data_IF_916265921280
#
_entry.id   IF_916265921280
#
_cell.length_a   1.000
_cell.length_b   1.000
_cell.length_c   1.000
_cell.angle_alpha   90.00
_cell.angle_beta   90.00
_cell.angle_gamma   90.00
#
_symmetry.space_group_name_H-M   'P 1'
#
loop_
_entity.id
_entity.type
_entity.pdbx_description
1 polymer ?
#
# COMPACT_ATOMS: atom_id res chain seq x y z
N UNK A 1 19.73 -92.48 -5.58
CA UNK A 1 18.44 -92.38 -6.67
C UNK A 1 17.79 -91.21 -6.19
N UNK A 2 17.36 -90.33 -7.51
CA UNK A 2 16.52 -88.65 -7.33
C UNK A 2 17.55 -87.61 -7.10
N UNK A 3 17.86 -86.53 -7.75
CA UNK A 3 17.13 -85.80 -8.68
C UNK A 3 16.44 -84.68 -7.76
N UNK A 4 16.94 -83.21 -7.62
CA UNK A 4 16.63 -82.66 -8.89
C UNK A 4 17.60 -81.20 -8.53
N UNK A 5 18.63 -80.47 -9.77
CA UNK A 5 19.28 -79.53 -9.11
C UNK A 5 17.85 -78.36 -9.52
N UNK A 6 18.04 -77.60 -8.50
CA UNK A 6 17.04 -76.38 -8.37
C UNK A 6 17.43 -74.86 -9.69
N UNK A 7 16.76 -75.09 -10.46
CA UNK A 7 16.71 -74.17 -11.31
C UNK A 7 16.67 -72.63 -11.21
N UNK A 8 17.28 -71.71 -11.28
CA UNK A 8 17.59 -70.43 -10.50
C UNK A 8 16.48 -69.10 -11.25
N UNK A 9 15.53 -69.32 -11.05
CA UNK A 9 14.30 -68.62 -11.09
C UNK A 9 14.13 -67.38 -10.77
N UNK A 10 15.38 -66.69 -9.94
CA UNK A 10 14.80 -65.41 -9.29
C UNK A 10 15.67 -64.52 -10.60
N UNK A 11 15.77 -64.40 -11.52
CA UNK A 11 16.66 -63.46 -12.62
C UNK A 11 15.33 -63.01 -12.92
N UNK A 12 14.14 -63.05 -12.73
CA UNK A 12 12.81 -62.05 -13.59
C UNK A 12 12.65 -60.72 -13.65
N UNK A 13 12.89 -60.70 -11.73
CA UNK A 13 12.70 -59.60 -11.38
C UNK A 13 13.40 -58.41 -10.80
N UNK A 14 13.94 -57.94 -11.95
CA UNK A 14 14.79 -56.40 -11.90
C UNK A 14 13.91 -55.71 -11.60
N UNK A 15 14.32 -55.10 -10.55
CA UNK A 15 14.33 -54.06 -9.87
C UNK A 15 14.75 -53.11 -10.75
N UNK A 16 13.76 -51.96 -11.75
CA UNK A 16 13.67 -51.11 -12.40
C UNK A 16 13.43 -49.94 -11.21
N UNK A 17 14.62 -49.94 -10.28
CA UNK A 17 14.12 -49.03 -9.25
C UNK A 17 14.84 -47.38 -9.81
N UNK A 18 13.58 -46.61 -10.61
CA UNK A 18 13.78 -45.52 -11.24
C UNK A 18 15.04 -44.54 -10.53
N UNK A 19 16.07 -44.70 -11.02
CA UNK A 19 17.12 -43.70 -11.04
C UNK A 19 17.15 -42.46 -11.79
N UNK A 20 16.28 -41.82 -11.62
CA UNK A 20 15.26 -40.74 -12.27
C UNK A 20 14.89 -39.29 -11.32
N UNK A 21 15.24 -39.46 -9.81
CA UNK A 21 15.43 -38.81 -8.75
C UNK A 21 16.56 -38.03 -8.11
N UNK A 22 17.86 -38.43 -8.40
CA UNK A 22 18.88 -37.68 -8.39
C UNK A 22 19.06 -36.35 -9.08
N UNK A 23 18.83 -36.60 -10.48
CA UNK A 23 19.00 -35.25 -11.19
C UNK A 23 17.71 -33.87 -10.97
N UNK A 24 16.74 -34.18 -10.55
CA UNK A 24 15.47 -33.30 -9.83
C UNK A 24 16.01 -32.96 -8.35
N UNK A 25 16.27 -33.34 -7.92
CA UNK A 25 16.91 -33.20 -6.44
C UNK A 25 18.14 -32.04 -6.56
N UNK A 26 19.27 -32.65 -7.63
CA UNK A 26 20.10 -31.54 -7.86
C UNK A 26 19.79 -30.39 -8.13
N UNK A 27 18.91 -30.45 -9.12
CA UNK A 27 18.09 -29.35 -10.08
C UNK A 27 17.81 -28.37 -9.20
N UNK A 28 17.18 -28.78 -8.02
CA UNK A 28 16.41 -28.01 -7.15
C UNK A 28 17.30 -27.30 -6.10
N UNK A 29 18.04 -28.12 -5.45
CA UNK A 29 18.97 -27.55 -4.62
C UNK A 29 19.69 -26.34 -5.58
N UNK A 30 20.51 -26.09 -6.49
CA UNK A 30 20.77 -25.48 -7.82
C UNK A 30 20.00 -24.03 -7.79
N UNK A 31 18.48 -24.42 -8.10
CA UNK A 31 17.59 -23.66 -7.96
C UNK A 31 17.33 -22.90 -6.58
N UNK A 32 17.40 -23.15 -5.38
CA UNK A 32 17.12 -22.99 -4.45
C UNK A 32 18.29 -21.94 -4.01
N UNK A 33 19.90 -22.21 -4.53
CA UNK A 33 20.83 -21.67 -4.07
C UNK A 33 20.46 -20.33 -5.54
N UNK A 34 20.23 -20.46 -6.12
CA UNK A 34 20.29 -19.16 -7.12
C UNK A 34 19.21 -18.48 -6.63
N UNK A 35 17.83 -18.91 -6.12
CA UNK A 35 17.02 -18.04 -5.16
C UNK A 35 17.15 -17.22 -4.40
N UNK A 36 18.29 -17.79 -3.34
CA UNK A 36 18.64 -17.02 -2.16
C UNK A 36 19.39 -16.55 -2.32
N UNK A 37 20.75 -16.32 -3.81
CA UNK A 37 21.63 -15.68 -4.04
C UNK A 37 20.87 -14.23 -4.44
N UNK A 38 19.67 -14.63 -5.38
CA UNK A 38 19.17 -13.95 -5.64
C UNK A 38 18.07 -12.62 -5.01
N UNK A 39 17.46 -13.14 -3.71
CA UNK A 39 16.66 -12.18 -2.82
C UNK A 39 17.83 -12.16 -2.20
N UNK A 40 19.26 -12.49 -1.73
CA UNK A 40 20.54 -11.54 -1.06
C UNK A 40 20.73 -10.28 -1.96
N UNK A 41 21.57 -10.31 -2.81
CA UNK A 41 21.52 -9.39 -3.80
C UNK A 41 19.90 -7.99 -3.64
N UNK A 42 19.06 -8.59 -3.94
CA UNK A 42 17.91 -7.73 -4.12
C UNK A 42 18.24 -6.97 -2.55
N UNK A 43 18.23 -7.69 -1.64
CA UNK A 43 17.60 -7.04 -0.12
C UNK A 43 18.85 -5.94 0.37
N UNK A 44 20.29 -6.29 -0.67
CA UNK A 44 21.17 -5.32 -0.39
C UNK A 44 20.73 -4.12 -1.25
N UNK A 45 20.36 -3.95 -2.33
CA UNK A 45 19.71 -3.34 -3.33
C UNK A 45 18.95 -2.05 -2.67
N UNK A 46 17.57 -2.64 -1.99
CA UNK A 46 17.01 -1.94 -1.32
C UNK A 46 17.16 -1.29 -0.19
N UNK A 47 17.81 -1.74 0.52
CA UNK A 47 18.85 -1.14 1.93
C UNK A 47 19.51 0.05 1.09
N UNK A 48 20.32 0.12 0.06
CA UNK A 48 20.95 0.79 -0.71
C UNK A 48 20.20 2.22 -0.98
N UNK A 49 18.99 1.87 -1.94
CA UNK A 49 18.35 2.82 -2.05
C UNK A 49 17.43 3.35 -0.98
N UNK A 50 17.21 2.87 -0.08
CA UNK A 50 17.22 3.87 1.34
C UNK A 50 17.63 4.29 1.54
N UNK A 51 19.23 3.94 1.98
CA UNK A 51 20.29 4.59 2.41
C UNK A 51 20.58 6.25 1.56
N UNK A 52 20.76 5.42 0.18
CA UNK A 52 20.35 7.54 -0.58
C UNK A 52 19.37 7.68 -0.56
N UNK A 53 18.69 7.75 -0.44
CA UNK A 53 17.36 8.63 -0.60
C UNK A 53 17.35 8.91 1.23
N UNK A 54 17.85 8.43 2.27
CA UNK A 54 17.59 8.83 3.88
C UNK A 54 19.07 10.04 3.26
N UNK A 55 19.96 9.94 2.38
CA UNK A 55 21.14 10.80 2.40
C UNK A 55 20.82 11.97 1.78
N UNK A 56 19.62 12.05 0.72
CA UNK A 56 18.76 13.09 0.11
C UNK A 56 18.36 14.09 0.99
N UNK A 57 17.76 13.32 1.87
CA UNK A 57 17.01 14.10 2.92
C UNK A 57 17.47 14.61 3.99
N UNK A 58 18.81 14.14 4.50
CA UNK A 58 19.57 14.80 5.54
C UNK A 58 20.49 15.64 4.74
N UNK A 59 21.20 15.77 3.81
CA UNK A 59 21.27 16.76 2.90
C UNK A 59 20.63 18.32 3.13
N UNK A 60 19.34 17.91 2.67
CA UNK A 60 17.94 18.83 3.01
C UNK A 60 18.22 19.76 4.43
N UNK A 61 18.64 18.86 5.69
CA UNK A 61 18.63 19.16 6.82
C UNK A 61 20.42 20.07 7.26
N UNK A 62 20.94 19.77 6.42
CA UNK A 62 22.16 19.87 6.95
C UNK A 62 22.62 21.64 7.31
N UNK A 63 23.17 22.22 8.19
CA UNK A 63 22.74 23.18 9.32
C UNK A 63 22.03 23.36 10.38
N UNK A 64 21.29 23.05 10.53
CA UNK A 64 20.09 22.35 11.64
C UNK A 64 21.08 21.82 13.12
N UNK A 65 20.77 21.90 14.01
CA UNK A 65 21.50 21.38 15.36
C UNK A 65 20.96 20.20 15.69
N UNK A 66 22.20 19.18 16.01
CA UNK A 66 21.47 17.38 16.36
C UNK A 66 20.47 17.93 17.82
N UNK A 67 19.47 17.22 17.41
CA UNK A 67 18.20 17.10 18.51
C UNK A 67 18.14 16.11 19.61
N UNK A 68 18.35 16.61 20.75
CA UNK A 68 18.04 15.23 21.66
C UNK A 68 17.07 14.27 21.91
N UNK A 69 17.52 12.93 21.75
CA UNK A 69 16.93 11.79 21.63
C UNK A 69 15.10 11.98 22.82
N UNK A 70 15.53 12.74 24.04
CA UNK A 70 14.66 13.04 24.74
C UNK A 70 13.32 13.85 23.81
N UNK A 71 13.79 14.86 23.06
CA UNK A 71 13.16 16.23 22.51
C UNK A 71 12.65 15.71 20.98
N UNK A 72 12.58 14.17 20.54
CA UNK A 72 12.04 14.20 19.34
C UNK A 72 10.60 13.32 19.37
N UNK A 73 10.22 13.54 20.04
CA UNK A 73 8.54 13.21 21.01
C UNK A 73 7.97 14.79 20.61
N UNK A 74 8.34 15.69 21.29
CA UNK A 74 8.21 17.19 21.16
C UNK A 74 8.48 17.62 19.82
N UNK A 75 9.18 16.99 19.17
CA UNK A 75 9.54 17.99 17.81
C UNK A 75 8.13 17.03 16.83
N UNK A 76 8.34 15.95 16.94
CA UNK A 76 6.81 15.37 16.36
C UNK A 76 5.71 15.96 16.73
N UNK A 77 5.22 16.55 17.67
CA UNK A 77 3.48 16.73 18.28
C UNK A 77 3.98 18.24 17.66
N UNK A 78 5.08 19.25 18.08
CA UNK A 78 5.41 20.10 17.10
C UNK A 78 5.04 20.66 15.74
N UNK A 79 5.58 19.52 15.00
CA UNK A 79 5.16 19.48 13.58
C UNK A 79 3.82 19.37 13.33
N UNK A 80 3.25 18.41 13.77
CA UNK A 80 1.94 17.85 13.73
C UNK A 80 0.87 19.25 13.89
N UNK A 81 1.35 20.09 14.87
CA UNK A 81 0.40 21.43 15.05
C UNK A 81 0.59 22.71 14.44
N UNK A 82 2.06 22.42 13.93
CA UNK A 82 2.13 24.01 13.16
C UNK A 82 1.79 23.64 11.44
N UNK A 83 1.44 22.00 11.38
CA UNK A 83 1.11 21.83 9.92
C UNK A 83 -0.52 21.22 9.55
N UNK A 84 -1.11 21.23 10.84
CA UNK A 84 -2.52 21.80 10.93
C UNK A 84 -2.91 22.85 10.82
N UNK A 85 -1.99 24.08 11.40
CA UNK A 85 -2.47 25.31 11.52
C UNK A 85 -2.09 26.17 10.25
N UNK A 86 -0.71 25.24 9.62
CA UNK A 86 -0.91 25.75 8.21
C UNK A 86 -1.76 25.60 7.55
N UNK A 87 -2.38 24.51 7.55
CA UNK A 87 -3.30 24.00 6.69
C UNK A 87 -4.79 24.18 6.72
N UNK A 88 -4.99 24.80 8.56
CA UNK A 88 -6.18 25.60 8.57
C UNK A 88 -6.09 26.64 7.41
N UNK A 89 -5.38 27.74 7.46
CA UNK A 89 -5.26 28.81 7.21
C UNK A 89 -5.66 28.91 5.58
N UNK A 90 -6.11 27.11 4.44
CA UNK A 90 -6.66 27.45 3.91
C UNK A 90 -7.83 27.48 3.29
N UNK A 91 -8.54 28.06 2.66
CA UNK A 91 -10.36 27.36 2.61
C UNK A 91 -10.42 26.18 2.14
N UNK A 92 -9.78 25.19 1.82
CA UNK A 92 -10.09 23.47 1.02
C UNK A 92 -10.12 23.16 2.33
N UNK A 93 -11.19 21.77 2.09
CA UNK A 93 -10.96 20.50 2.68
C UNK A 93 -9.27 20.11 3.00
N UNK A 94 -8.69 19.49 4.05
CA UNK A 94 -7.62 19.12 4.46
C UNK A 94 -7.99 18.08 5.21
N UNK A 95 -6.56 17.28 4.85
CA UNK A 95 -6.55 15.74 5.85
C UNK A 95 -5.67 15.66 6.87
N UNK A 96 -6.17 15.16 7.63
CA UNK A 96 -5.40 15.23 9.01
C UNK A 96 -5.28 13.42 9.11
N UNK A 97 -4.05 12.99 9.46
CA UNK A 97 -3.41 11.82 9.82
C UNK A 97 -2.74 11.69 10.70
N UNK A 98 -3.17 10.78 11.84
CA UNK A 98 -2.69 10.40 13.16
C UNK A 98 -2.55 8.76 12.92
N UNK A 99 -1.63 8.19 12.36
CA UNK A 99 -0.80 7.07 12.81
C UNK A 99 -0.52 6.10 14.05
N UNK A 100 -0.12 7.40 14.86
CA UNK A 100 -0.52 6.57 16.16
C UNK A 100 -1.24 6.93 17.03
N UNK A 101 -2.62 7.94 17.00
CA UNK A 101 -3.47 7.88 17.47
C UNK A 101 -4.81 6.80 16.94
N UNK A 102 -4.36 6.28 15.96
CA UNK A 102 -5.27 5.48 14.84
C UNK A 102 -6.37 6.24 14.13
N UNK A 103 -6.25 7.69 14.27
CA UNK A 103 -7.44 8.34 13.36
C UNK A 103 -7.35 9.40 12.33
N UNK A 104 -8.02 8.93 11.22
CA UNK A 104 -7.98 10.01 10.02
C UNK A 104 -9.04 10.76 9.82
N UNK A 105 -8.81 12.18 9.78
CA UNK A 105 -9.81 13.00 10.57
C UNK A 105 -9.96 14.26 8.57
N UNK A 106 -10.88 14.33 8.01
CA UNK A 106 -10.97 15.58 7.14
C UNK A 106 -11.43 16.80 8.24
N UNK A 107 -10.45 17.96 7.43
CA UNK A 107 -10.48 19.34 8.48
C UNK A 107 -10.95 20.11 7.55
N UNK A 108 -11.50 21.27 7.78
CA UNK A 108 -12.01 22.71 7.26
C UNK A 108 -11.68 23.41 7.97
N UNK A 109 -10.41 24.93 7.66
CA UNK A 109 -10.12 26.10 8.23
C UNK A 109 -10.34 25.20 9.99
N UNK A 110 -9.32 24.05 10.45
CA UNK A 110 -9.44 23.49 11.11
C UNK A 110 -10.40 23.10 12.51
N UNK A 111 -11.61 23.09 11.93
CA UNK A 111 -12.80 22.30 12.23
C UNK A 111 -13.19 21.02 11.57
N UNK A 112 -12.64 19.81 12.63
CA UNK A 112 -13.68 18.53 12.21
C UNK A 112 -14.03 18.30 12.08
N UNK A 113 -14.35 17.90 10.52
CA UNK A 113 -15.52 17.57 9.98
C UNK A 113 -16.23 16.22 9.85
N UNK A 114 -15.49 15.03 9.64
CA UNK A 114 -15.77 14.31 9.72
C UNK A 114 -14.35 13.16 10.65
N UNK A 115 -14.25 12.26 11.33
CA UNK A 115 -13.54 11.18 11.77
C UNK A 115 -13.43 9.82 11.54
N UNK A 116 -12.75 9.32 11.19
CA UNK A 116 -12.77 7.57 11.22
C UNK A 116 -11.59 6.77 11.47
N UNK A 117 -11.81 5.97 12.32
CA UNK A 117 -11.28 5.04 12.84
C UNK A 117 -10.08 4.11 11.94
N UNK A 118 -8.75 4.45 12.15
CA UNK A 118 -7.55 3.64 11.23
C UNK A 118 -7.70 2.05 12.14
N UNK A 119 -7.95 0.78 11.19
CA UNK A 119 -7.81 -0.61 11.64
C UNK A 119 -6.57 -0.51 11.72
N UNK A 120 -5.69 -0.75 11.13
CA UNK A 120 -4.49 -1.04 10.43
C UNK A 120 -3.75 -0.02 9.77
N UNK A 121 -2.11 -0.17 10.31
CA UNK A 121 -1.14 0.37 8.97
C UNK A 121 -0.19 -0.15 8.94
N UNK A 122 0.60 0.40 7.90
CA UNK A 122 2.18 -0.12 7.52
C UNK A 122 3.00 1.00 6.82
N UNK A 123 3.75 1.01 7.53
CA UNK A 123 4.88 2.34 7.02
C UNK A 123 6.09 1.51 6.60
N UNK A 124 6.62 2.52 5.00
CA UNK A 124 7.83 1.85 4.73
C UNK A 124 9.19 2.06 6.02
N UNK A 125 10.34 1.27 5.55
CA UNK A 125 11.36 1.58 6.51
C UNK A 125 12.28 2.81 6.73
N UNK A 126 11.69 3.60 6.19
CA UNK A 126 12.37 4.93 5.69
C UNK A 126 11.83 5.94 6.61
N UNK A 127 10.52 5.79 7.21
CA UNK A 127 9.84 6.89 7.70
C UNK A 127 10.64 5.96 10.13
N UNK A 128 11.06 4.64 9.72
CA UNK A 128 11.10 4.45 11.14
C UNK A 128 12.57 4.77 11.19
N UNK A 129 13.49 5.22 10.46
CA UNK A 129 14.74 5.12 10.03
C UNK A 129 15.51 7.22 10.36
N UNK A 130 14.08 7.88 10.32
CA UNK A 130 14.09 9.44 10.02
C UNK A 130 14.90 10.08 11.37
N UNK A 131 15.46 10.95 11.10
CA UNK A 131 16.04 11.77 12.03
C UNK A 131 15.12 13.13 12.52
N UNK A 132 15.06 13.48 13.83
CA UNK A 132 13.99 14.20 14.09
C UNK A 132 13.65 15.50 13.06
N UNK A 133 15.42 16.36 12.44
CA UNK A 133 15.42 17.37 11.78
C UNK A 133 14.49 17.02 10.27
N UNK A 134 14.92 15.62 10.08
CA UNK A 134 14.44 15.28 8.88
C UNK A 134 12.56 15.10 9.12
N UNK A 135 12.24 14.14 10.04
CA UNK A 135 11.09 14.26 10.20
C UNK A 135 9.95 15.77 10.05
N UNK A 136 10.84 16.81 10.94
CA UNK A 136 10.02 18.43 10.87
C UNK A 136 10.01 18.88 9.85
N UNK A 137 11.06 18.71 8.93
CA UNK A 137 11.36 18.94 7.71
C UNK A 137 10.42 19.05 6.69
N UNK A 138 9.84 17.09 6.95
CA UNK A 138 9.32 16.62 5.95
C UNK A 138 8.18 17.06 6.42
N UNK A 139 7.70 16.83 7.58
CA UNK A 139 5.90 16.63 8.14
C UNK A 139 5.45 17.97 8.88
N UNK A 140 6.50 19.00 9.03
CA UNK A 140 6.26 20.16 10.14
C UNK A 140 5.15 21.36 8.95
N UNK A 141 5.03 20.77 7.62
CA UNK A 141 4.29 21.93 6.19
C UNK A 141 3.38 20.68 5.68
N UNK A 142 2.51 21.52 5.65
CA UNK A 142 0.84 20.70 5.18
C UNK A 142 1.67 19.83 3.44
N UNK A 143 1.90 18.82 3.27
CA UNK A 143 1.86 17.89 2.10
C UNK A 143 0.81 18.09 1.11
N UNK A 144 1.07 18.35 -0.35
CA UNK A 144 -0.20 18.63 -1.38
C UNK A 144 -0.40 17.54 -2.07
N UNK A 145 -1.36 17.10 -2.25
CA UNK A 145 -1.90 16.27 -3.63
C UNK A 145 -1.81 16.58 -5.13
N UNK A 146 -0.33 15.77 -5.48
CA UNK A 146 -0.13 16.11 -7.16
C UNK A 146 -0.85 14.93 -8.18
N UNK A 147 -1.26 13.84 -7.53
CA UNK A 147 -1.83 12.84 -8.49
C UNK A 147 -2.51 11.98 -7.45
N UNK A 148 -3.82 11.61 -8.10
CA UNK A 148 -4.93 10.99 -7.44
C UNK A 148 -5.13 9.46 -8.40
N UNK A 149 -5.08 8.40 -7.86
CA UNK A 149 -5.42 7.05 -8.51
C UNK A 149 -6.38 6.69 -7.85
N UNK A 150 -7.94 5.71 -8.17
CA UNK A 150 -8.86 5.24 -7.48
C UNK A 150 -9.44 4.38 -8.54
N UNK A 151 -9.80 3.01 -7.54
CA UNK A 151 -10.76 2.21 -8.28
C UNK A 151 -12.26 2.71 -8.40
N UNK A 152 -12.53 3.28 -7.81
CA UNK A 152 -13.67 4.40 -7.78
C UNK A 152 -13.97 5.69 -8.69
N UNK A 153 -15.04 6.35 -8.59
CA UNK A 153 -14.86 7.52 -9.51
C UNK A 153 -15.41 8.40 -8.27
N UNK A 154 -14.63 9.40 -8.76
CA UNK A 154 -14.29 10.16 -7.21
C UNK A 154 -15.92 10.97 -7.26
N UNK A 155 -16.34 11.74 -8.76
CA UNK A 155 -18.09 11.91 -8.47
C UNK A 155 -18.70 11.41 -9.40
N UNK A 156 -19.20 10.49 -8.94
CA UNK A 156 -20.16 9.59 -10.11
C UNK A 156 -21.66 10.55 -10.69
N UNK A 157 -21.17 10.85 -11.58
CA UNK A 157 -22.41 11.93 -12.63
C UNK A 157 -23.34 10.21 -13.44
N UNK A 158 -25.00 10.66 -12.74
CA UNK A 158 -25.77 9.84 -13.00
C UNK A 158 -26.68 10.90 -14.23
N UNK A 159 -26.20 10.68 -15.76
CA UNK A 159 -26.69 11.33 -16.97
C UNK A 159 -28.25 10.72 -17.10
N UNK A 160 -29.16 11.74 -16.45
CA UNK A 160 -30.49 11.69 -16.48
C UNK A 160 -30.95 12.03 -18.17
N UNK A 161 -31.42 11.52 -18.93
CA UNK A 161 -31.76 11.84 -20.26
C UNK A 161 -33.63 11.95 -19.94
N UNK A 162 -33.45 13.79 -20.07
CA UNK A 162 -34.91 14.02 -20.08
C UNK A 162 -36.08 13.45 -21.01
N UNK A 163 -36.82 13.30 -20.62
CA UNK A 163 -37.82 12.46 -21.69
C UNK A 163 -38.28 13.69 -22.24
N UNK A 164 -38.84 13.56 -23.77
CA UNK A 164 -38.96 14.39 -24.66
C UNK A 164 -40.52 14.65 -24.84
N UNK A 165 -41.28 13.52 -24.75
CA UNK A 165 -42.86 14.22 -24.21
C UNK A 165 -43.24 13.54 -22.80
N UNK A 166 -44.69 13.85 -22.58
CA UNK A 166 -45.44 13.33 -21.23
C UNK A 166 -45.76 11.70 -21.28
N UNK A 167 -45.72 11.09 -22.34
CA UNK A 167 -45.92 9.54 -22.81
C UNK A 167 -44.77 8.97 -22.31
N UNK A 168 -43.87 9.29 -22.34
CA UNK A 168 -42.85 8.82 -21.92
C UNK A 168 -42.50 8.83 -20.74
N UNK A 169 -43.12 9.97 -20.48
CA UNK A 169 -42.90 10.22 -18.65
C UNK A 169 -43.65 9.24 -17.66
N UNK A 170 -44.40 8.71 -18.27
CA UNK A 170 -45.40 7.68 -17.99
C UNK A 170 -44.12 5.81 -17.72
N UNK A 171 -43.87 5.95 -19.33
CA UNK A 171 -43.21 4.80 -19.27
C UNK A 171 -41.50 4.62 -18.69
N UNK A 172 -41.05 6.09 -17.91
CA UNK A 172 -40.06 5.77 -17.13
C UNK A 172 -40.71 4.72 -16.21
N UNK A 173 -40.07 3.50 -15.66
CA UNK A 173 -40.35 2.40 -14.81
C UNK A 173 -39.94 3.85 -13.35
N UNK A 174 -40.91 3.88 -12.45
CA UNK A 174 -41.09 4.72 -11.56
C UNK A 174 -39.30 3.50 -10.70
N UNK A 175 -38.36 3.97 -10.21
CA UNK A 175 -37.27 3.40 -9.68
C UNK A 175 -37.80 2.60 -8.94
N UNK A 176 -38.29 1.67 -8.31
CA UNK A 176 -38.31 1.49 -6.89
C UNK A 176 -37.48 1.95 -5.81
N UNK A 177 -37.56 2.63 -4.44
CA UNK A 177 -37.06 3.34 -4.26
C UNK A 177 -36.02 2.03 -3.21
N UNK A 178 -36.45 0.97 -3.08
CA UNK A 178 -36.00 -0.47 -2.78
C UNK A 178 -35.11 -1.40 -3.92
N UNK A 179 -34.72 -1.10 -5.08
CA UNK A 179 -33.67 -1.28 -6.12
C UNK A 179 -32.39 -0.72 -5.34
N UNK A 180 -32.28 -0.60 -4.02
CA UNK A 180 -31.12 -0.17 -3.64
C UNK A 180 -29.76 -0.33 -4.53
N UNK A 181 -29.65 1.02 -4.67
CA UNK A 181 -28.33 1.68 -6.25
C UNK A 181 -27.48 0.44 -5.38
N UNK A 182 -27.42 -0.89 -5.98
CA UNK A 182 -26.54 -1.58 -5.93
C UNK A 182 -25.45 -1.75 -6.85
N UNK A 183 -24.53 -0.20 -6.70
CA UNK A 183 -23.12 -0.25 -6.92
C UNK A 183 -22.87 -1.65 -6.47
N UNK A 184 -21.87 -2.26 -6.78
CA UNK A 184 -21.39 -3.58 -6.50
C UNK A 184 -20.51 -3.24 -5.16
N UNK A 185 -20.30 -4.33 -4.18
CA UNK A 185 -19.89 -4.22 -3.60
C UNK A 185 -17.97 -4.18 -3.39
N UNK A 186 -17.83 -3.30 -4.09
CA UNK A 186 -16.37 -3.69 -4.58
C UNK A 186 -15.41 -2.75 -4.02
N UNK A 187 -13.83 -3.16 -3.50
CA UNK A 187 -13.39 -3.09 -2.35
C UNK A 187 -12.86 -1.47 -2.81
N UNK A 188 -12.87 -0.62 -1.90
CA UNK A 188 -12.35 0.77 -2.06
C UNK A 188 -10.68 0.97 -2.14
N UNK A 189 -9.92 1.11 -2.91
CA UNK A 189 -8.47 1.59 -2.88
C UNK A 189 -8.34 2.79 -3.55
N UNK A 190 -7.62 3.87 -3.18
CA UNK A 190 -7.25 4.73 -3.77
C UNK A 190 -5.58 5.47 -3.13
N UNK A 191 -4.64 5.57 -4.16
CA UNK A 191 -3.49 6.08 -3.93
C UNK A 191 -3.55 7.40 -4.54
N UNK A 192 -2.40 8.13 -3.54
CA UNK A 192 -2.36 9.42 -3.70
C UNK A 192 -1.07 9.88 -3.51
N UNK A 193 -0.63 10.34 -4.64
CA UNK A 193 0.91 10.72 -4.75
C UNK A 193 1.11 12.22 -3.89
N UNK A 194 2.03 12.34 -3.27
CA UNK A 194 2.44 13.52 -2.70
C UNK A 194 3.76 14.48 -3.25
N UNK A 195 3.66 15.92 -2.75
CA UNK A 195 4.63 16.83 -3.28
C UNK A 195 5.92 16.37 -3.13
N UNK A 196 6.63 15.53 -2.11
CA UNK A 196 7.69 14.92 -1.29
C UNK A 196 7.79 13.72 -1.67
N UNK A 197 7.76 13.19 -3.05
CA UNK A 197 7.51 11.73 -3.84
C UNK A 197 7.43 10.81 -2.45
N UNK A 198 5.87 10.81 -1.86
CA UNK A 198 5.56 9.60 -0.99
C UNK A 198 4.07 9.60 -1.38
N UNK A 199 3.94 7.92 -1.32
CA UNK A 199 2.45 7.44 -1.82
C UNK A 199 1.94 7.73 -0.84
N UNK A 200 0.82 7.92 -0.58
CA UNK A 200 -0.07 7.45 0.60
C UNK A 200 -1.70 6.59 -0.34
N UNK A 201 -1.34 5.02 0.28
CA UNK A 201 -2.24 4.18 -0.41
C UNK A 201 -3.67 4.10 1.14
N UNK A 202 -5.01 4.23 0.90
CA UNK A 202 -5.96 4.16 1.14
C UNK A 202 -6.80 2.94 1.20
N UNK A 203 -7.17 1.91 1.97
CA UNK A 203 -7.64 0.78 1.21
C UNK A 203 -9.25 1.16 2.32
N UNK A 204 -10.57 0.37 1.80
CA UNK A 204 -11.82 0.27 2.26
C UNK A 204 -11.51 -0.95 2.93
N UNK A 205 -12.33 -1.36 4.03
CA UNK A 205 -12.55 -3.04 4.25
C UNK A 205 -13.78 -2.81 5.34
N UNK A 206 -14.77 -3.50 5.11
CA UNK A 206 -15.49 -3.43 6.04
C UNK A 206 -15.93 -4.34 6.74
N UNK A 207 -15.58 -5.71 6.76
CA UNK A 207 -15.46 -6.46 7.59
C UNK A 207 -14.28 -7.73 8.28
N UNK A 208 -13.72 -7.41 9.51
CA UNK A 208 -12.78 -8.54 9.69
C UNK A 208 -13.10 -10.17 10.07
N UNK A 209 -14.10 -9.85 9.73
CA UNK A 209 -14.66 -11.86 9.61
C UNK A 209 -14.12 -12.60 7.76
N UNK A 210 -14.24 -11.49 7.02
CA UNK A 210 -14.07 -11.89 5.18
C UNK A 210 -12.21 -11.56 5.80
N UNK A 211 -11.25 -10.80 6.66
CA UNK A 211 -9.93 -10.74 7.15
C UNK A 211 -9.63 -11.42 7.95
N UNK A 212 -10.31 -12.65 7.85
CA UNK A 212 -9.65 -13.83 8.06
C UNK A 212 -9.42 -15.14 6.78
N UNK A 213 -10.26 -15.28 6.15
CA UNK A 213 -10.32 -16.24 5.01
C UNK A 213 -9.62 -15.48 3.96
N UNK A 214 -9.84 -14.19 3.66
CA UNK A 214 -8.98 -13.06 2.65
C UNK A 214 -7.92 -12.65 3.74
N UNK A 215 -7.72 -12.70 4.32
CA UNK A 215 -6.41 -12.07 5.46
C UNK A 215 -5.13 -12.70 5.24
N UNK A 216 -5.69 -14.08 4.82
CA UNK A 216 -4.18 -14.93 3.80
C UNK A 216 -3.96 -14.25 2.28
N UNK A 217 -4.87 -13.12 1.90
CA UNK A 217 -4.71 -12.66 0.96
C UNK A 217 -4.72 -10.98 1.00
N UNK A 218 -4.90 -10.73 2.28
CA UNK A 218 -4.03 -9.09 2.56
C UNK A 218 -2.80 -8.94 1.97
N UNK A 219 -1.89 -10.39 2.28
CA UNK A 219 -0.33 -10.36 1.59
C UNK A 219 -0.81 -9.86 0.39
N UNK A 220 -2.10 -10.83 -0.96
CA UNK A 220 -2.42 -10.69 -1.96
C UNK A 220 -1.88 -9.92 -2.37
N UNK A 221 -2.69 -8.51 -2.19
CA UNK A 221 -2.26 -7.32 -2.82
C UNK A 221 -1.07 -6.28 -2.52
N UNK A 222 -0.99 -6.58 -1.16
CA UNK A 222 0.24 -5.71 -0.75
C UNK A 222 1.76 -6.96 -1.27
N UNK A 223 1.45 -8.07 -1.48
CA UNK A 223 2.54 -9.04 -2.43
C UNK A 223 2.14 -9.03 -3.92
N UNK A 224 1.01 -8.67 -4.22
CA UNK A 224 0.84 -8.41 -5.93
C UNK A 224 1.51 -6.96 -6.45
N UNK A 225 1.74 -5.74 -4.90
CA UNK A 225 1.87 -4.82 -5.74
C UNK A 225 3.35 -4.58 -5.26
N UNK A 226 3.92 -5.15 -4.34
CA UNK A 226 5.22 -5.62 -3.92
C UNK A 226 5.86 -6.00 -4.66
N UNK A 227 5.50 -7.29 -5.54
CA UNK A 227 5.69 -8.46 -6.12
C UNK A 227 5.71 -7.15 -7.51
N UNK A 228 4.96 -6.27 -8.06
CA UNK A 228 4.65 -5.48 -9.85
C UNK A 228 6.09 -4.54 -9.51
N UNK A 229 6.20 -4.15 -8.02
CA UNK A 229 7.73 -2.98 -7.30
C UNK A 229 8.84 -4.11 -7.36
N UNK A 230 9.01 -5.06 -6.70
CA UNK A 230 9.98 -5.93 -7.53
C UNK A 230 9.96 -6.30 -8.88
N UNK A 231 8.93 -6.69 -9.53
CA UNK A 231 9.27 -6.83 -11.10
C UNK A 231 9.91 -5.83 -11.69
N UNK A 232 9.18 -4.59 -11.23
CA UNK A 232 9.77 -3.47 -12.07
C UNK A 232 11.33 -3.19 -11.70
N UNK A 233 11.42 -3.30 -10.14
CA UNK A 233 12.87 -3.54 -9.29
C UNK A 233 13.85 -4.45 -10.52
N UNK A 234 13.35 -5.42 -10.69
CA UNK A 234 13.99 -6.68 -11.57
C UNK A 234 14.50 -6.38 -12.66
N UNK A 235 13.54 -5.68 -13.16
CA UNK A 235 13.96 -4.95 -14.54
C UNK A 235 14.87 -4.00 -14.74
N UNK A 236 14.99 -3.38 -13.46
CA UNK A 236 16.20 -2.04 -13.66
C UNK A 236 17.31 -3.09 -13.23
N UNK A 237 17.34 -3.66 -12.39
CA UNK A 237 18.21 -5.00 -11.48
C UNK A 237 19.06 -5.48 -12.59
N UNK A 238 18.05 -5.67 -13.56
CA UNK A 238 18.55 -6.91 -14.82
C UNK A 238 19.77 -5.53 -15.73
N UNK A 239 19.06 -4.31 -15.76
CA UNK A 239 19.33 -3.00 -16.32
C UNK A 239 21.18 -2.55 -15.72
N UNK A 240 21.07 -2.82 -14.31
CA UNK A 240 21.79 -1.89 -13.87
C UNK A 240 22.01 -0.92 -13.06
N UNK A 241 20.53 -0.92 -13.28
CA UNK A 241 19.95 1.05 -12.40
C UNK A 241 19.41 1.06 -11.34
N UNK A 242 19.57 1.55 -10.39
CA UNK A 242 19.43 1.52 -9.05
C UNK A 242 17.66 1.61 -8.80
N UNK A 243 17.10 0.93 -8.05
CA UNK A 243 15.49 0.84 -8.32
C UNK A 243 15.65 2.22 -7.47
N UNK A 244 14.47 2.88 -8.32
CA UNK A 244 13.55 4.60 -7.33
C UNK A 244 12.98 4.04 -6.85
N UNK A 245 13.23 4.30 -5.13
CA UNK A 245 12.69 4.37 -3.92
C UNK A 245 11.67 5.21 -3.72
N UNK A 246 10.23 4.95 -3.73
CA UNK A 246 9.10 5.84 -3.21
C UNK A 246 8.96 5.22 -2.12
N UNK A 247 8.85 6.18 -0.71
CA UNK A 247 8.21 6.13 0.46
C UNK A 247 6.89 6.09 0.51
N UNK A 248 6.01 4.76 0.77
CA UNK A 248 5.09 4.36 1.24
C UNK A 248 4.17 4.01 2.30
N UNK A 249 3.05 4.60 2.57
CA UNK A 249 2.16 4.65 3.86
C UNK A 249 0.92 4.17 3.83
N UNK A 250 0.73 2.62 4.01
CA UNK A 250 -0.86 2.20 3.51
C UNK A 250 -1.56 1.73 4.86
N UNK A 251 -2.88 2.81 4.47
CA UNK A 251 -3.58 2.42 5.90
C UNK A 251 -5.17 1.87 5.56
N UNK A 252 -5.77 1.17 6.76
CA UNK A 252 -6.69 0.41 6.36
C UNK A 252 -7.86 1.34 7.14
N UNK A 253 -9.39 1.29 6.43
CA UNK A 253 -10.18 2.17 7.09
C UNK A 253 -11.54 1.18 6.79
N UNK A 254 -12.86 1.55 7.56
CA UNK A 254 -13.32 1.03 7.17
C UNK A 254 -14.11 1.91 5.36
N UNK A 255 -14.99 0.78 4.72
CA UNK A 255 -15.10 1.32 3.55
C UNK A 255 -16.11 2.34 2.74
N UNK A 256 -17.35 2.40 3.87
CA UNK A 256 -17.81 3.65 3.78
C UNK A 256 -17.66 5.05 4.13
N UNK A 257 -16.23 4.80 5.27
CA UNK A 257 -15.52 6.19 5.26
C UNK A 257 -14.38 6.08 4.32
N UNK A 258 -13.78 5.05 3.58
CA UNK A 258 -12.85 5.09 2.84
C UNK A 258 -13.44 6.05 1.95
N UNK A 259 -15.03 5.74 1.37
CA UNK A 259 -15.86 6.34 0.38
C UNK A 259 -16.02 7.85 0.54
N UNK A 260 -16.42 8.38 1.67
CA UNK A 260 -16.96 9.41 1.81
C UNK A 260 -15.52 10.30 2.01
N UNK A 261 -14.30 10.25 2.67
CA UNK A 261 -12.82 11.02 2.63
C UNK A 261 -12.70 10.80 0.50
N UNK A 262 -12.50 9.89 -0.24
CA UNK A 262 -12.31 9.88 -1.54
C UNK A 262 -12.77 10.95 -1.98
N UNK A 263 -14.27 11.35 -2.17
CA UNK A 263 -15.17 12.12 -2.62
C UNK A 263 -15.42 13.47 -1.95
N UNK A 264 -15.17 13.69 -0.70
CA UNK A 264 -14.59 14.72 0.07
C UNK A 264 -13.93 15.47 -0.08
N UNK A 265 -12.51 14.89 -0.41
CA UNK A 265 -10.86 15.42 -0.67
C UNK A 265 -11.21 15.97 -1.95
N UNK A 266 -10.67 17.79 -1.96
CA UNK A 266 -10.49 18.09 -3.17
C UNK A 266 -9.47 17.23 -4.05
N UNK A 267 -8.98 17.70 -5.69
CA UNK A 267 -7.83 17.18 -6.09
C UNK A 267 -6.53 17.56 -5.87
N UNK A 268 -6.13 18.85 -5.20
CA UNK A 268 -5.18 19.70 -4.79
C UNK A 268 -5.23 19.82 -3.33
N UNK A 269 -5.82 19.06 -2.39
CA UNK A 269 -5.94 19.15 -1.14
C UNK A 269 -4.60 19.05 -0.18
N UNK A 270 -4.61 19.94 0.93
CA UNK A 270 -3.64 19.98 1.78
C UNK A 270 -3.37 18.58 3.01
N UNK A 271 -2.51 17.39 3.08
CA UNK A 271 -2.58 16.40 3.83
C UNK A 271 -1.18 16.67 4.90
N UNK A 272 -1.70 16.27 5.94
CA UNK A 272 -1.13 15.86 7.20
C UNK A 272 -0.80 15.33 7.77
N UNK A 273 0.36 14.72 8.42
CA UNK A 273 0.89 13.34 8.87
C UNK A 273 1.73 12.95 10.06
N UNK A 274 1.17 12.25 11.00
CA UNK A 274 2.24 11.93 12.31
C UNK A 274 2.12 10.76 12.03
N UNK A 275 2.97 10.44 12.42
CA UNK A 275 4.04 8.85 12.22
C UNK A 275 4.77 9.05 13.71
#
# INVERSE_FOLDING_TARGET
>A
MKENSTEDFDSLYVKEDKKKSSGVKIFAIIFSIILLGFTFVYALLAVGAVRDRMKLALTQTEGTTPVSPTLIELMKEKAWIESRVKMAADDSIGLSIDLESHVIQLELKGVVVMTSKIRDYSTSGFFKRMDANVYFNMFGSPLTIQQFESSIAKNPFKVVQAPKSNAEYEAIPLVDPLKQDSLPKENIFWTVKLDREFELNIQGIDSISESKSDYKLGEGFAFKRDLKNIMSSFKEIVRLKNPHYTPEILILIPENEAKAILRALPVKASVTIRI
#
